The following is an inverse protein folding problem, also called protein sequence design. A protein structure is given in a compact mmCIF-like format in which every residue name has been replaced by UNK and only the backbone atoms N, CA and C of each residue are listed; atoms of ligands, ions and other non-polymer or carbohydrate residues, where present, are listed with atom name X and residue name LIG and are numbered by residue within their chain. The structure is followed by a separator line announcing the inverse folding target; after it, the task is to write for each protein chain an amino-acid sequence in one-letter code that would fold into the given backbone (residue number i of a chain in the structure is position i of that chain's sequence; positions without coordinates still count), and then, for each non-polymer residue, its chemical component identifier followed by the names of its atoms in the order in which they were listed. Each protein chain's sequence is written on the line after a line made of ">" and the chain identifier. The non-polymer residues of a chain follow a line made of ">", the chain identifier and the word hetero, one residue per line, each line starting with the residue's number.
data_IF_665024757569
#
_entry.id   IF_665024757569
#
_cell.length_a   1.000
_cell.length_b   1.000
_cell.length_c   1.000
_cell.angle_alpha   90.00
_cell.angle_beta   90.00
_cell.angle_gamma   90.00
#
_symmetry.space_group_name_H-M   'P 1'
#
loop_
_entity.id
_entity.type
_entity.pdbx_description
1 polymer ?
#
# COMPACT_ATOMS: atom_id res chain seq x y z
N UNK A 1 11.31 17.68 -3.28
CA UNK A 1 10.74 16.68 -4.96
C UNK A 1 9.16 16.70 -5.22
N UNK A 2 8.65 16.46 -6.24
CA UNK A 2 8.02 17.73 -6.41
C UNK A 2 6.74 17.19 -6.08
N UNK A 3 5.85 18.07 -5.58
CA UNK A 3 4.53 17.63 -5.24
C UNK A 3 4.22 17.42 -6.61
N UNK A 4 3.56 17.05 -7.74
CA UNK A 4 2.73 16.97 -8.80
C UNK A 4 1.79 16.32 -8.55
N UNK A 5 0.89 17.23 -8.27
CA UNK A 5 -0.68 17.43 -7.41
C UNK A 5 -1.32 17.42 -8.67
N UNK A 6 -1.10 16.35 -9.03
CA UNK A 6 -2.39 15.64 -10.18
C UNK A 6 -3.69 15.49 -9.47
N UNK A 7 -4.72 16.26 -9.27
CA UNK A 7 -6.23 16.06 -8.73
C UNK A 7 -6.23 14.48 -8.79
N UNK A 8 -6.59 14.32 -9.75
CA UNK A 8 -7.11 13.04 -10.51
C UNK A 8 -6.06 11.75 -10.27
N UNK A 9 -5.04 11.83 -9.30
CA UNK A 9 -3.95 10.74 -9.07
C UNK A 9 -4.73 10.19 -7.87
N UNK A 10 -4.84 8.70 -8.14
CA UNK A 10 -5.05 7.82 -6.99
C UNK A 10 -4.47 7.53 -5.59
N UNK A 11 -3.07 8.71 -5.50
CA UNK A 11 -2.25 8.67 -4.35
C UNK A 11 -2.64 9.79 -3.93
N UNK A 12 -3.43 10.98 -4.71
CA UNK A 12 -4.26 12.22 -3.71
C UNK A 12 -5.93 11.76 -2.65
N UNK A 13 -6.49 10.90 -4.12
CA UNK A 13 -7.75 9.73 -3.99
C UNK A 13 -7.73 9.17 -2.00
N UNK A 14 -6.45 8.68 -2.35
CA UNK A 14 -6.25 7.48 -0.70
C UNK A 14 -5.71 8.06 -0.52
N UNK A 15 -5.03 9.66 0.00
CA UNK A 15 -4.51 10.17 0.91
C UNK A 15 -2.63 9.77 1.28
N UNK A 16 -2.76 8.55 0.73
CA UNK A 16 -0.84 8.05 1.31
C UNK A 16 -0.48 7.45 0.01
N UNK A 17 0.70 8.12 -0.80
CA UNK A 17 1.25 6.91 -2.01
C UNK A 17 1.52 5.74 -1.25
N UNK A 18 2.11 5.17 -0.13
CA UNK A 18 1.98 4.18 0.44
C UNK A 18 0.86 2.78 -0.26
N UNK A 19 -0.20 3.59 0.42
CA UNK A 19 -1.66 3.19 0.28
C UNK A 19 -2.02 2.25 -1.04
N UNK A 20 -1.64 3.12 -1.72
CA UNK A 20 -2.29 2.95 -3.52
C UNK A 20 -0.90 1.89 -3.98
N UNK A 21 0.52 2.39 -3.86
CA UNK A 21 1.61 0.98 -3.93
C UNK A 21 1.27 0.03 -3.57
N UNK A 22 0.54 -0.36 -2.10
CA UNK A 22 0.29 -1.73 -1.66
C UNK A 22 -0.84 -2.15 -2.09
N UNK A 23 -1.77 -1.72 -2.53
CA UNK A 23 -3.34 -2.27 -2.43
C UNK A 23 -2.94 -2.56 -4.36
N UNK A 24 -2.30 -1.71 -5.09
CA UNK A 24 -1.65 -2.37 -6.49
C UNK A 24 -0.80 -3.82 -6.33
N UNK A 25 0.04 -3.53 -5.28
CA UNK A 25 0.50 -4.53 -5.68
C UNK A 25 -0.09 -6.12 -5.13
N UNK A 26 -0.61 -5.81 -3.74
CA UNK A 26 -1.61 -6.89 -3.57
C UNK A 26 -2.59 -7.55 -4.43
N UNK A 27 -3.15 -6.84 -5.06
CA UNK A 27 -3.98 -7.38 -6.14
C UNK A 27 -3.64 -7.40 -7.25
N UNK A 28 -2.27 -7.17 -7.73
CA UNK A 28 -1.21 -7.83 -9.10
C UNK A 28 -0.83 -9.14 -8.72
N UNK A 29 -0.85 -9.52 -7.06
CA UNK A 29 -0.40 -10.55 -7.42
C UNK A 29 -1.03 -11.53 -6.26
N UNK A 30 -2.59 -11.44 -6.38
CA UNK A 30 -3.37 -12.16 -5.81
C UNK A 30 -3.37 -13.59 -6.40
N UNK A 31 -3.43 -14.83 -5.74
CA UNK A 31 -3.89 -15.11 -4.73
C UNK A 31 -2.55 -15.23 -3.37
N UNK A 32 -1.30 -14.63 -3.91
CA UNK A 32 -0.10 -15.29 -2.80
C UNK A 32 -0.23 -14.36 -1.52
N UNK A 33 0.03 -15.17 -0.65
CA UNK A 33 0.69 -13.92 0.45
C UNK A 33 1.29 -14.14 0.64
N UNK A 34 1.89 -12.82 1.29
CA UNK A 34 3.24 -11.93 1.66
C UNK A 34 3.15 -11.42 2.93
N UNK A 35 4.39 -11.52 3.11
CA UNK A 35 4.69 -11.18 4.66
C UNK A 35 4.61 -9.59 4.80
N UNK A 36 4.73 -8.77 5.79
CA UNK A 36 4.96 -7.28 5.48
C UNK A 36 6.88 -6.58 5.56
N UNK A 37 7.66 -8.19 5.78
CA UNK A 37 8.63 -7.96 5.10
C UNK A 37 8.65 -7.55 3.48
N UNK A 38 8.07 -9.11 2.78
CA UNK A 38 8.69 -9.29 1.10
C UNK A 38 7.86 -8.23 0.75
N UNK A 39 7.11 -7.41 0.81
CA UNK A 39 6.12 -6.36 0.63
C UNK A 39 7.12 -5.17 1.09
N UNK A 40 7.79 -4.68 2.13
CA UNK A 40 8.44 -3.74 2.09
C UNK A 40 10.08 -3.81 0.94
N UNK A 41 10.57 -4.96 0.68
CA UNK A 41 11.61 -5.46 -0.15
C UNK A 41 11.27 -5.14 -1.93
N UNK A 42 9.84 -5.31 -2.10
CA UNK A 42 9.31 -5.11 -2.97
C UNK A 42 8.24 -3.99 -3.89
N UNK A 43 8.01 -3.54 -2.55
CA UNK A 43 6.98 -1.77 -3.04
C UNK A 43 8.50 -0.84 -2.55
N UNK A 44 9.52 -0.86 -2.08
CA UNK A 44 10.67 -0.11 -1.78
C UNK A 44 10.33 1.10 -1.33
N UNK A 45 9.52 0.52 0.04
CA UNK A 45 8.58 1.86 1.05
C UNK A 45 9.70 1.07 2.14
N UNK A 46 9.43 2.28 3.13
CA UNK A 46 9.75 1.92 4.58
C UNK A 46 9.04 0.79 5.35
N UNK A 47 9.61 0.23 6.14
CA UNK A 47 8.61 -0.80 6.53
C UNK A 47 7.72 -0.67 7.40
N UNK A 48 7.82 0.43 8.33
CA UNK A 48 6.92 1.30 9.49
C UNK A 48 5.83 1.78 8.72
N UNK A 49 5.97 2.43 7.30
CA UNK A 49 4.88 3.23 6.57
C UNK A 49 3.95 2.17 6.19
N UNK A 50 4.81 0.70 5.49
CA UNK A 50 3.93 -0.36 4.89
C UNK A 50 2.97 -1.00 6.20
N UNK A 51 3.14 -1.16 7.56
CA UNK A 51 2.73 -1.70 8.33
C UNK A 51 2.02 -0.70 9.03
N UNK A 52 2.03 0.15 9.19
CA UNK A 52 0.96 1.39 9.51
C UNK A 52 -0.09 1.44 8.15
N UNK A 53 0.29 1.50 7.15
CA UNK A 53 -1.11 1.23 5.99
C UNK A 53 -1.45 -0.27 5.95
N UNK A 54 -1.08 -1.23 6.22
CA UNK A 54 -1.15 -2.47 6.43
C UNK A 54 -2.51 -2.74 7.42
N UNK A 55 -2.15 -1.99 8.22
CA UNK A 55 -3.36 -1.98 9.46
C UNK A 55 -4.42 -1.06 9.50
N UNK A 56 -4.54 -0.04 8.56
CA UNK A 56 -5.33 0.60 8.21
C UNK A 56 -6.22 0.08 7.20
N UNK A 57 -5.23 -0.91 6.08
CA UNK A 57 -6.63 -1.64 4.92
C UNK A 57 -6.83 -2.57 6.03
N UNK A 58 -7.04 -3.64 6.83
CA UNK A 58 -6.82 -4.38 7.65
C UNK A 58 -8.40 -3.65 8.42
N UNK A 59 -8.50 -2.50 8.89
CA UNK A 59 -9.14 -1.88 9.66
C UNK A 59 -10.43 -1.56 9.19
N UNK A 60 -9.95 -1.46 7.40
CA UNK A 60 -11.52 -0.97 6.63
C UNK A 60 -11.88 -2.17 6.21
N UNK A 61 -11.06 -3.40 6.33
CA UNK A 61 -11.86 -4.71 5.33
C UNK A 61 -11.55 -5.11 3.81
N UNK A 62 -10.42 -4.33 3.89
CA UNK A 62 -9.91 -4.56 2.06
C UNK A 62 -8.64 -5.52 2.39
N UNK A 63 -8.50 -5.62 3.93
CA UNK A 63 -7.03 -6.85 3.75
C UNK A 63 -7.62 -7.43 4.88
N UNK A 64 -7.75 -8.80 4.55
CA UNK A 64 -8.03 -9.85 5.44
C UNK A 64 -6.64 -10.34 6.46
N UNK A 65 -5.60 -10.98 6.10
CA UNK A 65 -4.14 -11.14 6.32
C UNK A 65 -3.61 -11.17 5.52
N UNK A 66 -2.37 -10.88 6.11
CA UNK A 66 -0.80 -11.13 5.42
C UNK A 66 -0.26 -11.58 6.43
#
# INVERSE_FOLDING_TARGET
>A
MSKNSNPLSLDYLFGSRVRVKVLKFLFRNYPVNFGAKDLADRVSEPREAIRKEIKNLQKIGLVKKI
#
